data_IF_605550531964
#
_entry.id   IF_605550531964
#
_cell.length_a   1.000
_cell.length_b   1.000
_cell.length_c   1.000
_cell.angle_alpha   90.00
_cell.angle_beta   90.00
_cell.angle_gamma   90.00
#
_symmetry.space_group_name_H-M   'P 1'
#
loop_
_entity.id
_entity.type
_entity.pdbx_description
1 polymer ?
#
# COMPACT_ATOMS: atom_id res chain seq x y z
N UNK A 1 -7.34 -16.32 -21.23
CA UNK A 1 -6.50 -16.47 -20.53
C UNK A 1 -4.80 -16.18 -21.14
N UNK A 2 -4.01 -15.59 -20.33
CA UNK A 2 -2.55 -15.24 -20.48
C UNK A 2 -1.69 -16.64 -20.35
N UNK A 3 -0.96 -16.78 -21.46
CA UNK A 3 -1.01 -18.43 -22.09
C UNK A 3 0.14 -19.13 -21.00
N UNK A 4 0.22 -20.17 -20.80
CA UNK A 4 1.07 -20.95 -19.90
C UNK A 4 2.23 -20.77 -20.55
N UNK A 5 2.61 -20.25 -21.99
CA UNK A 5 3.95 -19.86 -22.38
C UNK A 5 4.66 -18.46 -21.84
N UNK A 6 3.86 -17.88 -21.55
CA UNK A 6 4.84 -16.51 -20.99
C UNK A 6 5.13 -16.71 -19.52
N UNK A 7 4.57 -17.91 -18.46
CA UNK A 7 4.88 -18.19 -17.23
C UNK A 7 6.32 -19.33 -17.54
N UNK A 8 6.46 -19.61 -18.37
CA UNK A 8 7.59 -20.43 -19.20
C UNK A 8 8.90 -19.28 -19.44
N UNK A 9 8.48 -18.31 -19.91
CA UNK A 9 9.50 -17.32 -20.38
C UNK A 9 9.90 -16.63 -19.04
N UNK A 10 9.12 -16.17 -18.59
CA UNK A 10 9.71 -15.81 -17.06
C UNK A 10 8.61 -16.48 -15.55
N UNK A 11 9.38 -17.59 -15.40
CA UNK A 11 8.77 -18.20 -14.18
C UNK A 11 8.34 -16.84 -12.72
N UNK A 12 7.21 -16.82 -12.54
CA UNK A 12 7.22 -16.16 -11.35
C UNK A 12 7.19 -16.84 -10.16
N UNK A 13 8.59 -16.24 -9.75
CA UNK A 13 9.49 -16.88 -8.21
C UNK A 13 8.83 -16.30 -7.17
N UNK A 14 8.24 -17.33 -6.76
CA UNK A 14 6.92 -17.35 -5.29
C UNK A 14 8.37 -16.28 -4.54
N UNK A 15 9.36 -16.66 -3.78
CA UNK A 15 9.97 -15.66 -3.37
C UNK A 15 10.01 -14.50 -3.82
N UNK A 16 10.02 -14.21 -4.67
CA UNK A 16 10.36 -12.87 -5.69
C UNK A 16 8.93 -11.92 -4.85
N UNK A 17 7.98 -12.58 -5.53
CA UNK A 17 6.48 -12.40 -5.00
C UNK A 17 6.33 -11.74 -3.72
N UNK A 18 6.53 -12.80 -2.89
CA UNK A 18 6.47 -12.71 -1.02
C UNK A 18 7.71 -11.70 -0.64
N UNK A 19 8.59 -11.79 -1.66
CA UNK A 19 9.64 -10.67 -0.86
C UNK A 19 8.70 -9.14 -1.40
N UNK A 20 8.13 -8.96 -2.55
CA UNK A 20 8.00 -7.27 -2.76
C UNK A 20 6.85 -7.17 -1.78
N UNK A 21 5.65 -8.38 -1.75
CA UNK A 21 4.41 -8.01 -0.77
C UNK A 21 5.07 -7.98 0.73
N UNK A 22 5.96 -8.12 1.27
CA UNK A 22 6.33 -8.46 2.44
C UNK A 22 6.95 -6.69 2.45
N UNK A 23 7.90 -5.77 1.65
CA UNK A 23 8.58 -4.83 1.43
C UNK A 23 7.19 -3.49 1.56
N UNK A 24 6.02 -3.88 0.29
CA UNK A 24 5.29 -3.21 0.36
C UNK A 24 4.17 -3.17 1.63
N UNK A 25 4.56 -4.20 2.36
CA UNK A 25 3.18 -4.27 3.53
C UNK A 25 4.53 -3.50 4.97
N UNK A 26 5.65 -3.54 4.82
CA UNK A 26 6.59 -2.70 5.58
C UNK A 26 6.36 -1.09 5.15
N UNK A 27 6.27 -0.85 3.82
CA UNK A 27 6.04 0.95 3.52
C UNK A 27 4.73 1.26 3.99
N UNK A 28 3.61 -0.13 4.33
CA UNK A 28 2.21 0.49 4.22
C UNK A 28 2.27 0.73 6.34
N UNK A 29 3.49 -0.07 6.56
CA UNK A 29 2.94 0.26 7.88
C UNK A 29 3.72 1.42 8.79
N UNK A 30 4.86 1.64 7.98
CA UNK A 30 5.32 2.54 7.95
C UNK A 30 4.79 4.15 8.19
N UNK A 31 3.93 3.75 6.41
CA UNK A 31 3.23 5.81 6.28
C UNK A 31 2.37 5.12 7.25
N UNK A 32 1.53 4.39 7.46
CA UNK A 32 0.11 4.33 8.41
C UNK A 32 0.76 4.96 9.66
N UNK A 33 1.67 4.48 10.34
CA UNK A 33 2.10 5.11 11.40
C UNK A 33 2.41 6.70 11.52
N UNK A 34 3.48 7.03 10.47
CA UNK A 34 3.54 8.66 10.07
C UNK A 34 1.97 9.37 10.32
N UNK A 35 1.10 9.12 9.49
CA UNK A 35 -0.32 9.87 9.47
C UNK A 35 -0.67 9.27 10.80
N UNK A 36 -0.86 8.69 11.29
CA UNK A 36 -1.27 8.24 12.90
C UNK A 36 -0.84 9.28 13.40
N UNK A 37 0.59 9.57 13.60
CA UNK A 37 1.12 10.79 14.19
C UNK A 37 0.72 12.21 13.53
N UNK A 38 1.00 12.15 12.50
CA UNK A 38 0.34 13.82 12.11
C UNK A 38 -1.25 13.81 12.44
N UNK A 39 -2.09 12.59 11.89
CA UNK A 39 -3.67 13.03 12.21
C UNK A 39 -3.84 13.54 14.57
N UNK A 40 -2.93 12.60 14.87
CA UNK A 40 -2.57 13.27 16.42
C UNK A 40 -2.18 14.51 16.41
N UNK A 41 -1.34 14.96 15.97
CA UNK A 41 -0.76 16.50 16.02
C UNK A 41 -1.99 17.33 15.66
N UNK A 42 -2.43 17.20 14.36
CA UNK A 42 -3.57 17.96 13.97
C UNK A 42 -4.92 17.76 14.57
N UNK A 43 -5.30 16.81 15.69
CA UNK A 43 -6.49 16.50 16.65
C UNK A 43 -7.56 16.40 15.99
N UNK A 44 -7.31 15.44 14.36
CA UNK A 44 -8.23 15.08 14.06
C UNK A 44 -9.49 13.91 14.62
N UNK A 45 -10.49 14.14 14.97
CA UNK A 45 -11.28 13.30 15.82
C UNK A 45 -12.28 12.23 14.56
N UNK A 46 -12.62 11.66 14.85
CA UNK A 46 -13.86 10.62 14.71
C UNK A 46 -13.33 10.90 13.03
N UNK A 47 -14.42 11.16 12.12
CA UNK A 47 -14.87 10.76 10.82
C UNK A 47 -13.85 11.31 10.09
N UNK A 48 -12.78 12.20 10.24
CA UNK A 48 -12.06 13.38 9.46
C UNK A 48 -10.49 12.74 10.09
N UNK A 49 -10.27 11.73 10.83
CA UNK A 49 -9.20 11.01 11.23
C UNK A 49 -9.25 9.67 10.38
N UNK A 50 -10.32 8.90 10.18
CA UNK A 50 -10.63 7.91 9.19
C UNK A 50 -10.63 8.44 7.52
N UNK A 51 -10.96 9.50 7.22
CA UNK A 51 -10.73 10.04 5.98
C UNK A 51 -9.60 10.06 5.51
N UNK A 52 -8.70 10.91 6.23
CA UNK A 52 -7.11 11.47 6.01
C UNK A 52 -6.63 9.95 6.28
N UNK A 53 -7.19 9.46 6.74
CA UNK A 53 -6.17 7.92 6.59
C UNK A 53 -6.23 7.04 5.58
N UNK A 54 -7.58 7.26 5.01
CA UNK A 54 -8.45 6.57 3.60
C UNK A 54 -7.65 6.97 2.52
N UNK A 55 -7.45 8.41 2.35
CA UNK A 55 -7.00 8.87 1.20
C UNK A 55 -5.74 9.22 1.02
N UNK A 56 -4.41 9.14 2.33
CA UNK A 56 -3.47 9.01 2.59
C UNK A 56 -3.04 7.84 1.98
N UNK A 57 -3.81 7.09 2.58
CA UNK A 57 -3.21 5.16 2.19
C UNK A 57 -3.49 4.86 0.67
N UNK A 58 -4.25 5.61 -0.09
CA UNK A 58 -4.78 5.89 -1.47
C UNK A 58 -3.71 6.05 -2.40
N UNK A 59 -3.47 7.38 -1.67
CA UNK A 59 -2.68 8.33 -2.27
C UNK A 59 -1.29 7.59 -2.34
N UNK A 60 -0.59 7.23 -1.41
CA UNK A 60 0.52 5.75 -0.85
C UNK A 60 0.46 5.06 -1.58
N UNK A 61 -0.48 4.01 -1.93
CA UNK A 61 -0.71 2.96 -3.07
C UNK A 61 -0.73 3.55 -4.68
N UNK A 62 -1.08 4.34 -4.67
CA UNK A 62 -1.07 5.36 -5.69
C UNK A 62 -0.09 5.40 -6.32
N UNK A 63 0.50 5.99 -5.67
CA UNK A 63 2.33 6.68 -5.85
C UNK A 63 3.31 5.69 -5.96
N UNK A 64 3.20 4.73 -4.86
CA UNK A 64 4.10 3.08 -5.52
C UNK A 64 3.53 2.63 -6.61
N UNK A 65 2.36 2.63 -6.38
CA UNK A 65 1.83 2.36 -8.47
C UNK A 65 2.55 2.89 -9.47
N UNK A 66 2.56 4.30 -9.44
CA UNK A 66 3.05 5.26 -9.94
C UNK A 66 4.34 5.25 -10.58
N UNK A 67 5.16 5.41 -9.48
CA UNK A 67 7.06 5.73 -9.42
C UNK A 67 7.62 3.98 -9.53
N UNK A 68 6.94 2.74 -9.49
CA UNK A 68 7.63 1.51 -9.45
C UNK A 68 7.12 0.98 -10.06
N UNK A 69 5.59 0.84 -10.40
CA UNK A 69 5.02 0.00 -11.10
C UNK A 69 4.34 -0.04 -12.68
N UNK A 70 4.31 1.27 -13.05
CA UNK A 70 3.71 1.67 -14.14
C UNK A 70 4.92 1.89 -14.97
N UNK A 71 5.93 2.62 -14.48
CA UNK A 71 7.49 2.53 -15.37
C UNK A 71 8.14 0.79 -15.95
N UNK A 72 7.63 -0.06 -15.09
CA UNK A 72 8.13 -0.89 -14.97
C UNK A 72 7.11 -2.08 -16.28
N UNK A 73 5.40 -1.64 -16.10
CA UNK A 73 4.60 -2.32 -17.04
C UNK A 73 4.81 -2.13 -18.07
N UNK A 74 4.80 -0.34 -18.58
CA UNK A 74 4.78 0.21 -19.61
C UNK A 74 6.23 -0.47 -20.82
N UNK A 75 7.61 -0.60 -19.53
CA UNK A 75 8.44 -1.24 -20.52
C UNK A 75 8.43 -2.52 -20.84
N UNK A 76 7.36 -3.14 -20.55
CA UNK A 76 7.11 -4.78 -20.42
C UNK A 76 6.26 -4.65 -21.63
N UNK A 77 5.19 -3.54 -22.26
CA UNK A 77 4.14 -3.68 -23.30
C UNK A 77 2.68 -4.29 -22.91
N UNK A 78 2.82 -4.34 -21.34
CA UNK A 78 1.38 -4.50 -20.51
C UNK A 78 0.59 -3.11 -20.49
N UNK A 79 -0.77 -3.41 -20.30
CA UNK A 79 -1.58 -2.51 -19.85
C UNK A 79 -1.47 -1.81 -18.48
N UNK A 80 -1.26 -0.09 -18.34
CA UNK A 80 -0.94 0.57 -17.54
C UNK A 80 -1.93 0.24 -16.08
N UNK A 81 -2.94 -0.51 -16.32
CA UNK A 81 -3.35 -1.25 -14.80
C UNK A 81 -3.31 -2.61 -14.65
N UNK A 82 -2.42 -3.25 -15.67
CA UNK A 82 -2.55 -4.71 -14.99
C UNK A 82 -1.15 -5.17 -14.25
N UNK A 83 -1.39 -5.28 -12.88
CA UNK A 83 -0.35 -5.68 -11.74
C UNK A 83 0.29 -7.05 -12.71
N UNK A 84 -0.60 -8.46 -12.82
CA UNK A 84 -0.56 -9.20 -13.25
C UNK A 84 1.19 -10.10 -13.24
N UNK A 85 2.14 -9.39 -13.34
CA UNK A 85 3.37 -9.81 -14.16
C UNK A 85 3.91 -9.78 -12.31
N UNK A 86 3.64 -9.13 -11.41
CA UNK A 86 4.54 -9.01 -9.98
C UNK A 86 3.61 -9.34 -8.73
N UNK A 87 2.30 -9.32 -8.97
CA UNK A 87 1.23 -9.44 -8.00
C UNK A 87 0.18 -10.58 -8.72
N UNK A 88 -0.45 -11.09 -7.51
CA UNK A 88 -1.36 -12.44 -8.12
C UNK A 88 -2.67 -11.95 -8.34
N UNK A 89 -2.95 -10.42 -7.37
CA UNK A 89 -4.43 -10.12 -8.09
C UNK A 89 -3.67 -8.31 -7.60
N UNK A 90 -4.71 -7.23 -8.70
CA UNK A 90 -4.53 -5.79 -8.16
C UNK A 90 -5.29 -5.81 -7.37
N UNK A 91 -6.79 -6.07 -7.25
CA UNK A 91 -7.06 -5.98 -5.83
C UNK A 91 -6.55 -6.34 -4.61
N UNK A 92 -5.60 -7.13 -4.33
CA UNK A 92 -4.79 -7.63 -2.82
C UNK A 92 -4.03 -6.66 -2.82
N UNK A 93 -3.26 -6.03 -3.80
CA UNK A 93 -2.58 -5.04 -3.64
C UNK A 93 -2.87 -3.55 -3.32
N UNK A 94 -4.40 -3.49 -3.53
CA UNK A 94 -4.66 -2.14 -3.21
C UNK A 94 -5.46 -2.87 -1.30
N UNK A 95 -6.66 -3.28 -1.50
CA UNK A 95 -6.85 -3.81 -0.06
C UNK A 95 -5.76 -4.09 1.06
N UNK A 96 -5.00 -5.08 0.61
CA UNK A 96 -3.71 -5.45 1.56
C UNK A 96 -3.28 -4.51 2.79
N UNK A 97 -2.95 -3.38 1.53
CA UNK A 97 -2.31 -2.55 2.40
C UNK A 97 -3.41 -1.39 3.12
N UNK A 98 -4.24 -1.05 2.45
CA UNK A 98 -5.81 -0.54 3.54
C UNK A 98 -5.83 -1.09 4.76
N UNK A 99 -5.99 -2.22 4.93
CA UNK A 99 -6.41 -2.99 6.34
C UNK A 99 -5.12 -3.66 7.17
N UNK A 100 -4.15 -3.84 6.67
CA UNK A 100 -2.82 -3.96 7.55
C UNK A 100 -2.37 -2.53 8.11
N UNK A 101 -2.58 -1.33 7.40
CA UNK A 101 -1.75 -0.43 7.77
C UNK A 101 -2.90 -0.03 9.02
N UNK A 102 -4.08 -0.12 9.04
CA UNK A 102 -5.07 0.42 10.47
C UNK A 102 -5.03 0.66 12.02
N UNK A 103 -4.31 -1.00 11.90
CA UNK A 103 -3.81 -0.90 13.51
C UNK A 103 -3.15 0.07 14.28
N UNK A 104 -1.72 -0.02 13.01
CA UNK A 104 -0.37 1.04 13.36
C UNK A 104 -1.37 2.35 13.27
N UNK A 105 -1.81 2.69 12.42
CA UNK A 105 -2.44 4.51 12.24
C UNK A 105 -3.13 4.74 13.85
N UNK A 106 -4.29 3.57 14.15
CA UNK A 106 -4.92 3.93 15.08
C UNK A 106 -4.17 3.94 16.51
N UNK A 107 -3.46 3.25 16.63
CA UNK A 107 -2.42 2.88 17.77
C UNK A 107 -1.82 4.72 18.22
N UNK A 108 -1.03 4.87 16.55
CA UNK A 108 -0.19 6.11 17.25
C UNK A 108 -1.17 7.19 16.69
N UNK A 109 -2.47 7.13 16.33
CA UNK A 109 -3.26 8.62 16.12
C UNK A 109 -3.51 9.21 17.93
N UNK A 110 -4.50 7.43 18.43
CA UNK A 110 -4.69 8.19 19.92
C UNK A 110 -3.37 7.95 21.22
N UNK A 111 -2.18 7.65 20.66
CA UNK A 111 -0.97 7.83 21.41
C UNK A 111 -0.85 9.37 21.18
N UNK A 112 -0.64 10.43 20.33
CA UNK A 112 0.02 11.72 19.83
C UNK A 112 -1.29 12.58 20.21
N UNK A 113 -2.40 12.37 20.03
CA UNK A 113 -3.70 13.44 20.26
C UNK A 113 -3.74 13.00 22.12
N UNK A 114 -3.32 12.19 22.49
CA UNK A 114 -3.08 11.94 24.25
C UNK A 114 -2.42 12.90 24.57
N UNK A 115 -1.19 12.86 23.81
CA UNK A 115 -0.12 13.49 24.32
C UNK A 115 -0.06 14.78 23.75
N UNK A 116 -0.62 15.47 22.89
CA UNK A 116 -0.78 16.96 22.50
C UNK A 116 -2.00 17.55 23.83
N UNK A 117 -3.05 16.89 23.67
CA UNK A 117 -4.10 17.56 24.23
C UNK A 117 -4.26 16.98 25.49
N UNK A 118 -3.31 16.51 26.57
CA UNK A 118 -3.21 16.15 27.89
C UNK A 118 -2.96 16.97 28.81
#
# INVERSE_FOLDING_TARGET
MPSERDYQISPIVQESVMHNTKTLSNLQSLTASLFGVAAGILGLESYSGFLFYFLFSFITVALTYVLRIAPQSTAAGLPVLDTSRYFRGPFEFWTSGLFGGLPGFILTWTLFYGLVRA
#
